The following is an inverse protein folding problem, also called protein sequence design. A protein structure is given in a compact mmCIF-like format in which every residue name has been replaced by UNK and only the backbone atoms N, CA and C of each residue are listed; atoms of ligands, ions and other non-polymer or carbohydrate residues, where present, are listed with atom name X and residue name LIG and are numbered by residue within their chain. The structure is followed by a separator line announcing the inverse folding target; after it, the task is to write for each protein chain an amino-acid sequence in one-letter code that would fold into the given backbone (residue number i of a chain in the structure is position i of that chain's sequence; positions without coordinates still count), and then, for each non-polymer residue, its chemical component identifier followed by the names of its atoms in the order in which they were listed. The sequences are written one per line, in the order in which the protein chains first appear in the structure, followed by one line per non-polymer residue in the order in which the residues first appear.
data_IF_951385428579
#
_entry.id   IF_951385428579
#
_cell.length_a   1.000
_cell.length_b   1.000
_cell.length_c   1.000
_cell.angle_alpha   90.00
_cell.angle_beta   90.00
_cell.angle_gamma   90.00
#
_symmetry.space_group_name_H-M   'P 1'
#
loop_
_entity.id
_entity.type
_entity.pdbx_description
1 polymer ?
#
# COMPACT_ATOMS: atom_id res chain seq x y z
N UNK A 1 -4.44 -5.49 10.15
CA UNK A 1 -5.18 -4.95 9.51
C UNK A 1 -4.98 -4.87 8.17
N UNK A 2 -3.81 -4.79 7.47
CA UNK A 2 -3.69 -5.37 6.24
C UNK A 2 -2.73 -6.58 6.11
N UNK A 3 -2.67 -7.08 6.58
CA UNK A 3 -1.43 -8.28 6.70
C UNK A 3 -2.21 -9.44 5.66
N UNK A 4 -1.46 -10.09 4.65
CA UNK A 4 -2.27 -11.19 3.68
C UNK A 4 -3.40 -10.55 2.78
N UNK A 5 -3.81 -9.00 2.66
CA UNK A 5 -4.66 -8.95 2.09
C UNK A 5 -4.12 -7.95 0.62
N UNK A 6 -5.09 -8.30 -0.34
CA UNK A 6 -4.72 -7.92 -1.70
C UNK A 6 -5.67 -6.07 -1.26
N UNK A 7 -4.32 -5.26 -1.60
CA UNK A 7 -4.95 -3.88 -1.60
C UNK A 7 -4.82 -2.92 -3.03
N UNK A 8 -5.60 -2.27 -2.77
CA UNK A 8 -5.95 -1.10 -4.60
C UNK A 8 -5.74 0.27 -4.61
N UNK A 9 -4.34 0.94 -4.65
CA UNK A 9 -4.57 2.22 -4.35
C UNK A 9 -4.49 3.06 -5.74
N UNK A 10 -5.77 3.78 -5.51
CA UNK A 10 -6.10 4.17 -6.81
C UNK A 10 -5.08 5.93 -6.68
N UNK A 11 -4.98 6.21 -7.32
CA UNK A 11 -3.81 7.29 -7.28
C UNK A 11 -2.50 6.94 -6.55
N UNK A 12 -2.05 6.12 -6.52
CA UNK A 12 -0.75 5.81 -5.95
C UNK A 12 0.36 6.09 -6.36
N UNK A 13 0.51 6.96 -7.49
CA UNK A 13 1.41 7.83 -8.53
C UNK A 13 2.16 8.72 -7.75
N UNK A 14 0.94 9.59 -7.33
CA UNK A 14 1.31 11.02 -6.64
C UNK A 14 1.60 10.83 -5.24
N UNK A 15 2.16 12.18 -4.75
CA UNK A 15 3.08 12.37 -3.50
C UNK A 15 2.59 11.49 -2.35
N UNK A 16 1.11 11.87 -2.12
CA UNK A 16 0.35 10.65 -1.11
C UNK A 16 0.02 9.21 -1.05
N UNK A 17 0.52 8.82 -2.17
CA UNK A 17 0.33 7.35 -2.49
C UNK A 17 1.40 6.77 -2.79
N UNK A 18 2.80 6.97 -2.77
CA UNK A 18 3.79 6.76 -2.64
C UNK A 18 4.27 6.83 -1.31
N UNK A 19 3.92 7.62 0.01
CA UNK A 19 4.41 7.94 0.83
C UNK A 19 3.41 6.56 2.13
N UNK A 20 1.85 6.66 1.34
CA UNK A 20 1.09 5.38 2.01
C UNK A 20 1.33 4.39 2.16
N UNK A 21 1.85 3.97 0.34
CA UNK A 21 2.81 2.66 0.50
C UNK A 21 4.04 1.98 1.01
N UNK A 22 4.58 3.52 1.44
CA UNK A 22 5.89 3.15 2.35
C UNK A 22 5.53 3.07 3.70
N UNK A 23 4.64 3.57 4.10
CA UNK A 23 3.82 3.15 5.67
C UNK A 23 3.46 1.96 5.53
N UNK A 24 2.47 1.02 5.10
CA UNK A 24 1.86 -0.18 4.41
C UNK A 24 2.95 -1.28 4.72
N UNK A 25 3.93 -1.08 3.47
CA UNK A 25 5.11 -1.79 3.56
C UNK A 25 5.92 -2.11 4.78
N UNK A 26 6.60 -1.08 5.50
CA UNK A 26 6.94 -0.84 6.82
C UNK A 26 6.39 -1.51 7.84
N UNK A 27 5.03 -1.42 8.36
CA UNK A 27 3.72 -1.76 9.28
C UNK A 27 3.51 -3.09 9.21
N UNK A 28 3.21 -3.65 7.71
CA UNK A 28 2.56 -4.46 7.20
C UNK A 28 3.01 -5.83 6.21
N UNK A 29 2.20 -6.69 6.27
CA UNK A 29 2.96 -7.66 5.08
C UNK A 29 2.03 -8.03 4.40
N UNK A 30 1.46 -7.03 3.11
CA UNK A 30 0.30 -7.36 2.28
C UNK A 30 0.40 -8.74 1.28
N UNK A 31 -0.43 -9.26 0.88
CA UNK A 31 -0.24 -10.13 -0.17
C UNK A 31 -0.19 -9.63 -1.54
N UNK A 32 -0.77 -8.33 -1.86
CA UNK A 32 -0.55 -7.74 -3.25
C UNK A 32 -1.09 -6.17 -2.86
N UNK A 33 -0.39 -5.41 -3.40
CA UNK A 33 -0.29 -4.07 -3.51
C UNK A 33 -0.46 -3.77 -5.05
N UNK A 34 -1.04 -3.24 -5.38
CA UNK A 34 -1.60 -2.60 -6.96
C UNK A 34 -2.29 -0.94 -6.49
N UNK A 35 -1.19 -0.41 -7.95
CA UNK A 35 -1.03 0.83 -7.58
C UNK A 35 -1.75 1.48 -8.86
#
# INVERSE_FOLDING_TARGET
MFNNKNILITGGTGSFGKKYTEIILSKYKPNKIII
#
